data_IF_125390588833
#
_entry.id   IF_125390588833
#
_cell.length_a   1.000
_cell.length_b   1.000
_cell.length_c   1.000
_cell.angle_alpha   90.00
_cell.angle_beta   90.00
_cell.angle_gamma   90.00
#
_symmetry.space_group_name_H-M   'P 1'
#
loop_
_entity.id
_entity.type
_entity.pdbx_description
1 polymer ?
#
# COMPACT_ATOMS: atom_id res chain seq x y z
N UNK A 1 -3.60 13.92 -4.13
CA UNK A 1 -4.70 14.25 -5.69
C UNK A 1 -4.25 13.10 -6.73
N UNK A 2 -3.65 12.49 -6.70
CA UNK A 2 -3.55 11.50 -7.73
C UNK A 2 -4.63 10.34 -7.99
N UNK A 3 -4.71 10.01 -6.30
CA UNK A 3 -5.62 8.92 -6.08
C UNK A 3 -7.45 9.82 -6.36
N UNK A 4 -7.15 11.21 -5.57
CA UNK A 4 -8.65 11.80 -5.89
C UNK A 4 -8.84 11.55 -7.59
N UNK A 5 -8.11 11.73 -8.51
CA UNK A 5 -8.51 11.97 -9.95
C UNK A 5 -8.31 10.64 -10.25
N UNK A 6 -8.09 9.67 -9.92
CA UNK A 6 -8.72 7.94 -10.20
C UNK A 6 -9.87 7.86 -9.54
N UNK A 7 -10.49 8.06 -8.59
CA UNK A 7 -11.35 7.93 -8.19
C UNK A 7 -12.70 8.22 -9.12
N UNK A 8 -13.86 7.43 -9.19
CA UNK A 8 -14.60 7.36 -10.01
C UNK A 8 -16.03 7.83 -9.58
N UNK A 9 -16.08 8.42 -8.04
CA UNK A 9 -16.87 8.69 -7.11
C UNK A 9 -16.38 9.07 -5.83
N UNK A 10 -17.97 9.31 -5.29
CA UNK A 10 -17.21 9.59 -3.52
C UNK A 10 -17.16 8.31 -2.82
N UNK A 11 -17.84 7.16 -3.18
CA UNK A 11 -17.88 5.97 -2.92
C UNK A 11 -16.60 5.15 -3.15
N UNK A 12 -15.57 5.61 -4.44
CA UNK A 12 -14.19 5.22 -3.92
C UNK A 12 -13.26 5.71 -3.42
N UNK A 13 -13.73 7.09 -3.64
CA UNK A 13 -12.89 7.79 -2.06
C UNK A 13 -12.76 7.48 -0.70
N UNK A 14 -13.95 7.46 -0.73
CA UNK A 14 -14.71 6.87 0.92
C UNK A 14 -14.08 5.27 0.99
N UNK A 15 -14.08 4.40 -0.31
CA UNK A 15 -13.32 3.23 -0.07
C UNK A 15 -11.88 3.20 0.57
N UNK A 16 -11.17 4.18 -0.09
CA UNK A 16 -9.45 4.45 0.36
C UNK A 16 -9.43 4.68 1.52
N UNK A 17 -10.29 5.51 2.04
CA UNK A 17 -10.02 6.37 2.92
C UNK A 17 -10.68 5.44 4.11
N UNK A 18 -11.44 4.64 4.33
CA UNK A 18 -12.09 3.73 4.77
C UNK A 18 -11.38 2.02 4.83
N UNK A 19 -10.31 2.00 3.72
CA UNK A 19 -8.64 1.29 3.60
C UNK A 19 -8.24 1.59 4.80
N UNK A 20 -7.53 3.21 4.60
CA UNK A 20 -6.96 3.59 5.74
C UNK A 20 -7.09 3.44 7.14
N UNK A 21 -8.01 3.43 7.59
CA UNK A 21 -9.20 3.71 8.50
C UNK A 21 -9.08 2.57 9.11
N UNK A 22 -8.88 1.13 8.07
CA UNK A 22 -8.66 -0.22 8.43
C UNK A 22 -7.67 -0.76 9.01
N UNK A 23 -6.12 0.18 8.49
CA UNK A 23 -4.83 -0.22 8.78
C UNK A 23 -4.69 0.32 10.18
N UNK A 24 -5.30 1.74 10.38
CA UNK A 24 -5.41 2.00 11.68
C UNK A 24 -6.21 1.26 12.57
N UNK A 25 -6.96 1.27 12.54
CA UNK A 25 -8.27 0.10 13.43
C UNK A 25 -7.38 -1.24 14.00
N UNK A 26 -7.39 -1.84 12.80
CA UNK A 26 -6.21 -3.16 12.89
C UNK A 26 -5.19 -3.02 13.41
N UNK A 27 -4.06 -1.71 13.46
CA UNK A 27 -2.82 -0.66 14.50
C UNK A 27 -1.80 -1.82 12.87
N UNK A 28 -2.04 -1.80 12.45
CA UNK A 28 -0.68 -2.53 10.96
C UNK A 28 0.01 -1.82 11.42
N UNK A 29 0.41 -0.83 11.37
CA UNK A 29 1.82 -0.03 12.03
C UNK A 29 2.51 0.03 12.67
N UNK A 30 1.88 -0.49 14.12
CA UNK A 30 2.59 -0.70 15.12
C UNK A 30 2.74 -2.32 15.07
N UNK A 31 2.14 -3.20 14.93
CA UNK A 31 2.48 -4.62 14.09
C UNK A 31 3.95 -4.65 13.34
N UNK A 32 3.56 -3.97 12.15
CA UNK A 32 4.85 -3.73 11.48
C UNK A 32 5.98 -3.58 12.41
N UNK A 33 6.00 -2.31 12.93
CA UNK A 33 7.41 -1.42 13.97
C UNK A 33 7.79 -2.65 14.73
N UNK A 34 6.96 -3.63 15.12
CA UNK A 34 7.66 -4.87 16.38
C UNK A 34 8.03 -6.01 15.22
N UNK A 35 7.56 -6.18 14.22
CA UNK A 35 8.71 -7.18 13.72
C UNK A 35 9.57 -6.75 12.92
N UNK A 36 9.88 -4.93 12.47
CA UNK A 36 11.17 -5.01 12.22
C UNK A 36 12.06 -4.58 13.60
N UNK A 37 11.66 -4.15 14.93
CA UNK A 37 12.43 -4.33 15.91
C UNK A 37 12.83 -5.58 16.19
N UNK A 38 12.15 -6.55 16.27
CA UNK A 38 12.50 -8.24 16.28
C UNK A 38 13.37 -8.78 15.40
N UNK A 39 12.94 -8.62 14.14
CA UNK A 39 14.09 -8.67 12.99
C UNK A 39 15.35 -7.66 13.61
N UNK A 40 15.40 -6.88 14.08
CA UNK A 40 16.73 -6.05 13.83
C UNK A 40 17.68 -6.08 15.16
N UNK A 41 16.84 -6.74 16.12
CA UNK A 41 17.45 -7.59 17.25
C UNK A 41 17.88 -9.36 17.05
N UNK A 42 17.03 -9.93 16.07
CA UNK A 42 17.90 -11.00 15.95
C UNK A 42 19.22 -11.18 14.93
N UNK A 43 19.09 -10.02 14.15
CA UNK A 43 20.33 -9.91 13.06
C UNK A 43 21.52 -9.39 13.93
N UNK A 44 21.41 -8.60 14.88
CA UNK A 44 22.10 -8.21 16.36
C UNK A 44 22.92 -9.61 16.45
N UNK A 45 22.05 -10.41 17.29
CA UNK A 45 22.11 -11.23 17.67
C UNK A 45 23.03 -12.68 17.00
N UNK A 46 22.26 -13.13 15.65
CA UNK A 46 23.31 -13.36 14.88
C UNK A 46 24.73 -13.01 14.30
N UNK A 47 24.83 -11.24 14.51
CA UNK A 47 26.31 -11.22 14.05
C UNK A 47 27.04 -11.55 15.13
N UNK A 48 26.57 -11.36 16.24
CA UNK A 48 27.41 -11.57 17.95
C UNK A 48 27.66 -12.68 18.20
N UNK A 49 26.87 -13.48 17.69
CA UNK A 49 26.70 -14.99 17.42
C UNK A 49 27.98 -15.70 16.60
N UNK A 50 27.89 -14.96 15.67
CA UNK A 50 28.43 -15.48 13.93
C UNK A 50 30.04 -15.58 14.56
N UNK A 51 30.19 -13.95 15.01
CA UNK A 51 31.96 -13.65 15.56
C UNK A 51 32.00 -13.91 16.46
N UNK A 52 31.43 -15.08 17.40
CA UNK A 52 31.91 -15.61 18.77
C UNK A 52 32.34 -17.43 18.14
N UNK A 53 32.05 -17.72 17.45
CA UNK A 53 31.95 -19.23 16.62
C UNK A 53 32.89 -19.04 15.17
N UNK A 54 33.76 -17.93 15.24
CA UNK A 54 34.49 -17.60 14.31
C UNK A 54 36.31 -17.20 14.79
N UNK A 55 36.84 -18.40 15.34
CA UNK A 55 38.57 -17.63 15.12
C UNK A 55 38.90 -17.47 14.05
N UNK A 56 38.50 -17.22 12.76
CA UNK A 56 39.21 -17.19 11.91
C UNK A 56 38.57 -16.02 11.00
N UNK A 57 38.79 -14.87 11.14
CA UNK A 57 38.47 -13.34 10.21
C UNK A 57 38.23 -13.51 8.83
N UNK A 58 38.04 -14.33 7.70
CA UNK A 58 37.39 -14.82 6.50
C UNK A 58 35.78 -14.34 6.19
N UNK A 59 35.26 -15.51 6.17
CA UNK A 59 33.92 -15.34 5.34
C UNK A 59 33.10 -14.53 6.96
N UNK A 60 32.98 -15.30 7.66
CA UNK A 60 32.07 -14.79 9.14
C UNK A 60 32.07 -13.16 9.59
N UNK A 61 33.37 -12.41 9.03
CA UNK A 61 33.58 -11.23 8.86
C UNK A 61 32.70 -10.57 8.09
N UNK A 62 33.05 -11.06 6.92
CA UNK A 62 32.51 -10.64 5.02
C UNK A 62 30.95 -10.85 5.58
N UNK A 63 30.48 -11.82 6.34
CA UNK A 63 29.31 -11.88 5.83
C UNK A 63 28.63 -10.88 7.46
N UNK A 64 28.91 -10.34 8.29
CA UNK A 64 28.84 -10.09 9.54
C UNK A 64 28.56 -8.32 9.13
N UNK A 65 29.59 -8.48 8.29
CA UNK A 65 29.63 -6.76 7.68
C UNK A 65 28.65 -6.27 6.96
N UNK A 66 28.55 -7.26 5.94
CA UNK A 66 27.05 -7.62 4.81
C UNK A 66 25.95 -7.12 5.37
N UNK A 67 25.81 -8.46 6.30
CA UNK A 67 24.42 -8.29 6.91
C UNK A 67 23.90 -7.05 7.83
N UNK A 68 25.24 -6.43 8.21
CA UNK A 68 24.85 -5.08 8.68
C UNK A 68 24.62 -3.49 8.15
N UNK A 69 25.14 -3.76 6.75
CA UNK A 69 25.25 -3.03 5.70
C UNK A 69 23.60 -3.24 5.07
N UNK A 70 23.30 -4.67 5.00
CA UNK A 70 21.93 -4.47 4.32
C UNK A 70 20.63 -4.60 5.37
N UNK A 71 20.95 -5.47 6.51
CA UNK A 71 19.88 -5.34 7.47
C UNK A 71 19.17 -3.65 7.60
N UNK A 72 19.95 -2.94 8.05
CA UNK A 72 19.22 -1.42 7.59
C UNK A 72 18.18 -1.03 6.51
N UNK A 73 18.61 -1.01 5.28
CA UNK A 73 17.84 -1.29 3.76
C UNK A 73 17.17 -2.15 4.08
N UNK A 74 17.30 -3.46 4.08
CA UNK A 74 16.15 -4.87 4.47
C UNK A 74 15.28 -4.02 5.05
N UNK A 75 15.38 -3.64 6.94
CA UNK A 75 14.55 -3.25 7.32
C UNK A 75 13.63 -2.16 7.16
N UNK A 76 13.94 -1.18 6.76
CA UNK A 76 12.91 -0.50 5.85
C UNK A 76 12.72 -0.18 4.35
N UNK A 77 12.71 -1.64 4.00
CA UNK A 77 12.33 -1.85 2.84
C UNK A 77 11.09 -2.87 3.48
N UNK A 78 10.85 -3.48 4.45
CA UNK A 78 9.94 -4.06 5.29
C UNK A 78 9.15 -3.19 5.84
N UNK A 79 9.39 -2.29 6.59
CA UNK A 79 8.80 -1.18 7.22
C UNK A 79 7.63 -0.23 6.80
N UNK A 80 8.35 -0.35 5.01
CA UNK A 80 7.84 0.52 3.67
C UNK A 80 5.86 -0.06 3.61
N UNK A 81 6.16 -1.78 3.06
CA UNK A 81 5.31 -2.39 2.71
C UNK A 81 4.13 -2.97 3.87
N UNK A 82 2.71 -3.12 4.12
CA UNK A 82 2.01 -3.28 4.43
C UNK A 82 2.03 -5.07 3.86
N UNK A 83 2.04 -6.34 4.39
CA UNK A 83 1.62 -7.82 4.21
C UNK A 83 0.38 -7.65 3.68
N UNK A 84 0.27 -9.02 2.99
CA UNK A 84 -1.17 -9.47 2.08
C UNK A 84 -1.81 -9.71 3.02
N UNK A 85 -2.08 -10.42 4.22
CA UNK A 85 -2.78 -10.40 5.04
C UNK A 85 -3.55 -8.76 6.00
N UNK A 86 -2.69 -8.07 5.96
CA UNK A 86 -2.74 -6.97 6.48
C UNK A 86 -3.56 -6.12 5.40
N UNK A 87 -3.12 -5.82 3.99
CA UNK A 87 -4.52 -5.04 3.30
C UNK A 87 -5.28 -5.91 2.70
N UNK A 88 -5.58 -7.66 3.16
CA UNK A 88 -7.14 -8.03 2.88
C UNK A 88 -8.12 -7.64 3.82
N UNK A 89 -6.89 -7.54 5.19
CA UNK A 89 -8.09 -6.97 6.20
C UNK A 89 -8.12 -5.61 6.37
N UNK A 90 -7.06 -4.92 5.81
CA UNK A 90 -7.83 -3.19 5.28
C UNK A 90 -8.70 -3.03 4.62
N UNK A 91 -8.96 -3.88 3.53
CA UNK A 91 -9.98 -4.10 2.54
C UNK A 91 -11.28 -4.67 3.48
N UNK A 92 -11.77 -5.56 3.53
CA UNK A 92 -12.52 -5.96 4.67
C UNK A 92 -13.16 -5.20 5.48
N UNK A 93 -12.14 -4.24 6.27
CA UNK A 93 -12.77 -3.22 7.18
C UNK A 93 -13.09 -1.85 6.41
N UNK A 94 -12.76 -1.44 5.37
CA UNK A 94 -12.92 -0.05 4.00
C UNK A 94 -14.34 -0.95 3.64
N UNK A 95 -14.73 -1.92 3.23
CA UNK A 95 -16.22 -2.25 2.45
C UNK A 95 -17.00 -2.22 3.52
N UNK A 96 -16.74 -3.06 5.03
CA UNK A 96 -17.55 -2.73 6.27
C UNK A 96 -18.10 -1.39 6.08
N UNK A 97 -16.88 -0.39 6.06
CA UNK A 97 -17.41 1.18 6.57
C UNK A 97 -18.18 1.87 5.42
N UNK A 98 -17.95 1.15 4.16
CA UNK A 98 -18.57 1.79 2.72
C UNK A 98 -20.10 1.42 3.15
N UNK A 99 -20.45 0.45 3.42
CA UNK A 99 -21.77 -0.42 4.09
C UNK A 99 -22.01 0.28 5.16
N UNK A 100 -21.37 0.90 5.97
CA UNK A 100 -22.12 1.30 6.73
C UNK A 100 -22.48 2.48 7.24
N UNK A 101 -21.63 3.49 6.16
CA UNK A 101 -21.67 4.49 5.79
C UNK A 101 -23.15 5.22 4.57
N UNK A 102 -23.53 3.68 4.24
CA UNK A 102 -24.46 3.85 3.11
C UNK A 102 -24.28 3.94 1.55
N UNK A 103 -22.73 4.04 1.65
CA UNK A 103 -22.28 3.69 -0.20
C UNK A 103 -22.40 2.35 -0.47
N UNK A 104 -21.88 2.11 -1.94
CA UNK A 104 -21.80 0.84 -2.78
C UNK A 104 -20.28 0.25 -2.02
N UNK A 105 -20.64 -0.89 -1.26
CA UNK A 105 -19.70 -1.94 -0.92
C UNK A 105 -18.29 -1.91 -2.14
N UNK A 106 -19.06 -2.04 -3.19
CA UNK A 106 -18.38 -2.41 -4.62
C UNK A 106 -17.25 -1.81 -5.41
N UNK A 107 -17.51 -0.19 -4.47
CA UNK A 107 -16.79 0.58 -4.71
C UNK A 107 -15.42 0.68 -4.39
N UNK A 108 -14.85 0.06 -3.11
CA UNK A 108 -13.32 -0.39 -3.39
C UNK A 108 -12.89 -1.61 -4.08
N UNK A 109 -13.64 -2.08 -4.75
CA UNK A 109 -13.01 -3.37 -5.93
C UNK A 109 -12.82 -2.35 -7.00
N UNK A 110 -13.69 -1.23 -7.07
CA UNK A 110 -13.80 -0.45 -8.31
C UNK A 110 -12.67 0.23 -8.60
N UNK A 111 -12.09 0.97 -7.27
CA UNK A 111 -11.06 1.55 -6.95
C UNK A 111 -9.60 0.89 -6.77
N UNK A 112 -9.63 0.01 -6.12
CA UNK A 112 -8.56 -1.28 -6.81
C UNK A 112 -8.18 -1.16 -8.33
N UNK A 113 -9.45 -1.86 -9.25
CA UNK A 113 -9.28 -1.92 -10.49
C UNK A 113 -8.55 -0.74 -11.02
N UNK A 114 -8.94 0.54 -11.06
CA UNK A 114 -8.66 1.99 -11.64
C UNK A 114 -6.59 2.05 -11.18
N UNK A 115 -6.61 1.44 -9.86
CA UNK A 115 -5.50 1.32 -9.24
C UNK A 115 -4.04 0.55 -10.39
N UNK A 116 -5.45 -0.93 -10.28
CA UNK A 116 -4.69 -1.62 -11.48
C UNK A 116 -3.88 -1.49 -12.69
N UNK A 117 -4.75 -0.98 -13.30
CA UNK A 117 -4.95 -0.46 -14.66
C UNK A 117 -3.83 0.92 -14.86
N UNK A 118 -3.68 1.66 -13.93
CA UNK A 118 -3.08 3.23 -14.21
C UNK A 118 -1.62 2.31 -13.64
N UNK A 119 -1.61 1.43 -12.56
CA UNK A 119 -0.31 0.65 -12.24
C UNK A 119 0.60 0.29 -13.82
N UNK A 120 -0.07 -0.67 -14.23
CA UNK A 120 -0.09 -0.95 -15.95
C UNK A 120 0.38 0.03 -16.96
N UNK A 121 -0.39 1.19 -16.99
CA UNK A 121 0.03 2.08 -17.92
C UNK A 121 1.48 2.59 -17.52
N UNK A 122 1.47 2.76 -16.19
CA UNK A 122 2.48 3.52 -15.61
C UNK A 122 3.83 2.49 -16.22
N UNK A 123 4.13 1.49 -15.81
CA UNK A 123 4.86 0.36 -16.31
C UNK A 123 4.79 0.26 -18.03
N UNK A 124 4.26 0.60 -18.62
CA UNK A 124 4.25 0.51 -19.98
C UNK A 124 4.74 1.64 -20.41
N UNK A 125 4.57 3.01 -20.25
CA UNK A 125 5.10 4.49 -20.21
C UNK A 125 6.44 4.55 -20.23
N UNK A 126 6.76 3.93 -18.53
CA UNK A 126 8.39 4.02 -18.24
C UNK A 126 9.18 2.97 -18.97
N UNK A 127 8.61 2.12 -19.87
CA UNK A 127 9.57 1.37 -20.30
C UNK A 127 9.93 0.12 -18.93
N UNK A 128 11.18 -0.22 -19.27
CA UNK A 128 12.13 -1.25 -18.55
C UNK A 128 12.10 -0.57 -17.69
N UNK A 129 12.39 0.35 -17.47
CA UNK A 129 13.10 1.46 -16.34
C UNK A 129 12.09 1.90 -15.46
N UNK A 130 10.97 0.81 -15.02
CA UNK A 130 9.81 1.09 -14.09
C UNK A 130 9.90 1.25 -13.09
N UNK A 131 10.96 2.52 -12.18
CA UNK A 131 11.21 3.17 -11.23
C UNK A 131 10.00 3.98 -10.35
N UNK A 132 8.28 4.58 -11.41
CA UNK A 132 7.78 5.13 -11.55
C UNK A 132 6.85 4.35 -10.81
N UNK A 133 6.73 3.87 -9.95
CA UNK A 133 5.46 3.33 -9.30
C UNK A 133 4.52 4.09 -8.56
N UNK A 134 3.38 4.31 -8.46
CA UNK A 134 2.76 5.41 -7.87
C UNK A 134 3.02 5.37 -6.49
N UNK A 135 3.29 6.47 -5.54
CA UNK A 135 3.51 5.89 -4.55
C UNK A 135 3.09 5.32 -3.40
N UNK A 136 1.48 5.41 -3.68
CA UNK A 136 0.12 4.57 -2.54
C UNK A 136 0.78 2.91 -3.23
N UNK A 137 0.88 2.57 -4.38
CA UNK A 137 1.16 1.39 -4.73
C UNK A 137 2.41 0.60 -4.63
N UNK A 138 3.48 1.66 -4.31
CA UNK A 138 4.33 1.02 -3.44
C UNK A 138 4.81 0.51 -1.87
N UNK A 139 3.70 1.32 -1.07
CA UNK A 139 3.34 0.79 -0.13
C UNK A 139 1.78 0.18 0.47
N UNK A 140 0.66 0.22 -0.67
CA UNK A 140 -0.14 -0.88 -0.74
C UNK A 140 -0.49 -1.95 -2.23
N UNK A 141 0.66 -3.06 -1.85
CA UNK A 141 1.31 -4.37 -2.73
C UNK A 141 -0.07 -4.74 -3.63
N UNK A 142 0.23 -5.33 -4.61
CA UNK A 142 -1.03 -6.28 -5.46
C UNK A 142 -2.23 -5.72 -5.86
N UNK A 143 -2.63 -4.17 -5.97
CA UNK A 143 -3.99 -4.05 -6.27
C UNK A 143 -4.71 -5.22 -7.25
N UNK A 144 -4.38 -5.51 -8.19
CA UNK A 144 -4.75 -6.26 -9.22
C UNK A 144 -5.34 -7.88 -8.36
N UNK A 145 -4.39 -8.29 -7.54
CA UNK A 145 -4.91 -9.29 -6.55
C UNK A 145 -5.97 -9.36 -6.02
N UNK A 146 -5.91 -8.05 -5.24
CA UNK A 146 -7.26 -7.59 -4.10
C UNK A 146 -8.54 -7.47 -5.00
N UNK A 147 -8.77 -6.82 -6.16
CA UNK A 147 -10.08 -6.52 -7.25
C UNK A 147 -10.59 -7.81 -6.78
N UNK A 148 -10.32 -8.96 -7.40
CA UNK A 148 -11.90 -10.06 -7.20
C UNK A 148 -12.29 -10.54 -6.15
N UNK A 149 -11.33 -10.57 -4.36
CA UNK A 149 -11.31 -10.76 -3.60
C UNK A 149 -12.11 -10.02 -2.68
N UNK A 150 -11.80 -8.07 -2.97
CA UNK A 150 -12.29 -7.50 -2.79
C UNK A 150 -14.43 -7.15 -3.20
N UNK A 151 -14.25 -7.48 -4.22
CA UNK A 151 -16.28 -7.96 -5.05
C UNK A 151 -16.27 -8.76 -4.31
N UNK A 152 -15.82 -9.91 -4.04
CA UNK A 152 -16.68 -11.32 -3.62
C UNK A 152 -17.25 -10.61 -1.85
N UNK A 153 -16.19 -10.26 -1.13
CA UNK A 153 -16.54 -9.65 -0.38
C UNK A 153 -17.80 -8.52 0.03
N UNK A 154 -17.47 -7.96 -1.21
CA UNK A 154 -18.37 -6.78 -0.81
C UNK A 154 -19.80 -7.03 -0.92
N UNK A 155 -20.53 -8.81 -1.93
CA UNK A 155 -21.43 -9.05 -1.87
C UNK A 155 -22.14 -9.75 -0.51
N UNK A 156 -21.36 -9.73 0.42
CA UNK A 156 -21.80 -9.96 1.60
C UNK A 156 -22.99 -8.82 2.44
N UNK A 157 -22.72 -7.99 1.64
CA UNK A 157 -22.89 -6.30 2.31
C UNK A 157 -24.45 -6.37 1.45
N UNK A 158 -25.20 -5.43 2.28
CA UNK A 158 -26.43 -4.85 1.72
C UNK A 158 -26.28 -4.15 0.18
N UNK A 159 -26.59 -4.17 -0.91
CA UNK A 159 -26.41 -3.78 -2.21
C UNK A 159 -26.86 -2.48 -1.84
N UNK A 160 -26.04 -1.34 -2.31
CA UNK A 160 -26.30 -0.08 -2.25
C UNK A 160 -25.87 0.50 -3.79
N UNK A 161 -26.15 1.90 -3.98
CA UNK A 161 -25.99 1.82 -5.43
C UNK A 161 -25.38 3.55 -5.58
N UNK A 162 -25.34 4.12 -4.29
CA UNK A 162 -24.80 5.29 -3.65
C UNK A 162 -23.06 5.28 -4.12
N UNK A 163 -22.72 6.07 -4.99
CA UNK A 163 -21.82 6.42 -5.25
C UNK A 163 -21.21 7.72 -5.66
N UNK A 164 -22.57 9.13 -5.78
CA UNK A 164 -22.13 10.34 -6.19
C UNK A 164 -20.82 10.78 -6.33
N UNK A 165 -20.86 10.65 -8.45
CA UNK A 165 -19.83 10.55 -9.34
C UNK A 165 -19.90 11.80 -9.58
N UNK A 166 -21.05 12.78 -9.68
CA UNK A 166 -21.30 13.90 -10.07
C UNK A 166 -21.00 14.87 -8.65
N UNK A 167 -21.04 14.40 -7.63
CA UNK A 167 -20.57 15.61 -5.99
C UNK A 167 -19.04 15.31 -6.26
N UNK A 168 -18.95 13.71 -6.51
CA UNK A 168 -16.84 13.54 -6.31
C UNK A 168 -16.31 14.70 -7.55
N UNK A 169 -16.88 14.62 -8.78
CA UNK A 169 -15.91 15.12 -10.01
C UNK A 169 -16.06 17.26 -9.80
N UNK A 170 -17.72 17.75 -9.07
CA UNK A 170 -17.74 19.01 -8.59
C UNK A 170 -16.47 19.30 -7.73
N UNK A 171 -16.04 18.13 -6.74
CA UNK A 171 -15.63 19.11 -5.83
C UNK A 171 -13.95 18.85 -5.90
N UNK A 172 -13.53 17.93 -6.82
CA UNK A 172 -11.87 17.73 -7.65
C UNK A 172 -11.84 18.64 -8.95
N UNK A 173 -12.99 19.45 -9.24
CA UNK A 173 -13.12 20.60 -10.30
C UNK A 173 -11.96 21.20 -9.94
N UNK A 174 -11.32 22.19 -10.89
CA UNK A 174 -10.01 22.88 -10.90
C UNK A 174 -8.96 22.44 -10.35
N UNK A 175 -8.56 21.08 -9.41
CA UNK A 175 -7.82 20.64 -9.19
C UNK A 175 -6.82 20.10 -10.19
N UNK A 176 -5.28 20.46 -9.76
CA UNK A 176 -4.02 20.54 -11.01
C UNK A 176 -3.63 18.78 -10.29
N UNK A 177 -3.55 18.29 -11.66
CA UNK A 177 -2.83 17.15 -11.55
C UNK A 177 -1.88 16.64 -10.96
N UNK A 178 -0.76 17.52 -11.72
CA UNK A 178 0.71 17.69 -11.36
C UNK A 178 0.39 18.65 -10.35
N UNK A 179 1.75 18.32 -9.82
CA UNK A 179 2.19 18.84 -8.06
C UNK A 179 3.43 19.81 -8.53
N UNK A 180 4.18 19.81 -9.74
CA UNK A 180 5.48 20.23 -9.84
C UNK A 180 4.68 21.39 -10.54
N UNK A 181 4.81 22.55 -9.70
CA UNK A 181 5.15 23.58 -10.19
C UNK A 181 6.25 24.76 -10.55
N UNK A 182 7.42 23.52 -11.00
CA UNK A 182 8.25 23.49 -11.31
C UNK A 182 8.71 23.55 -12.66
N UNK A 183 7.80 22.27 -12.95
CA UNK A 183 7.61 21.63 -14.53
C UNK A 183 7.18 22.02 -15.47
N UNK A 184 6.49 23.11 -14.89
CA UNK A 184 5.65 23.73 -16.57
C UNK A 184 3.80 23.50 -16.18
N UNK A 185 3.36 24.99 -15.48
CA UNK A 185 1.99 24.99 -15.95
C UNK A 185 1.79 24.88 -17.22
N UNK A 186 1.08 23.53 -18.05
CA UNK A 186 0.15 24.27 -19.25
C UNK A 186 -0.91 24.99 -19.44
#
# INVERSE_FOLDING_TARGET
>A
RQLAALCNGEAEMAGVLGHEVGHTAARHSKKRQKQATLANIIGVLGTIGGAMIGDNGGLAGALGGAAQQYSGQLAQLFTLKYSRGQEEQADDLGIKYLSKAGYDPSALSAMLNSLALQTAVDAKVAGLNAHSVPEWASTHPDPAKRVVRAATNAKKYPASTVRNADAHFKAIDGMMYDDDLKEGVI
#
